data_IF_722926393528
#
_entry.id   IF_722926393528
#
_cell.length_a   1.000
_cell.length_b   1.000
_cell.length_c   1.000
_cell.angle_alpha   90.00
_cell.angle_beta   90.00
_cell.angle_gamma   90.00
#
_symmetry.space_group_name_H-M   'P 1'
#
loop_
_entity.id
_entity.type
_entity.pdbx_description
1 polymer ?
#
# COMPACT_ATOMS: atom_id res chain seq x y z
N UNK A 1 -20.84 13.67 14.39
CA UNK A 1 -19.97 12.92 13.20
C UNK A 1 -19.60 13.53 12.62
N UNK A 2 -18.00 13.80 12.59
CA UNK A 2 -17.41 14.85 12.12
C UNK A 2 -17.38 15.10 10.13
N UNK A 3 -16.55 15.70 9.42
CA UNK A 3 -16.64 15.86 8.05
C UNK A 3 -15.88 15.24 7.49
N UNK A 4 -14.58 14.66 8.46
CA UNK A 4 -13.84 13.87 7.83
C UNK A 4 -14.50 11.86 8.17
N UNK A 5 -15.36 11.85 9.55
CA UNK A 5 -15.76 10.72 9.11
C UNK A 5 -16.97 10.21 8.47
N UNK A 6 -17.75 11.57 7.51
CA UNK A 6 -18.50 11.47 6.66
C UNK A 6 -17.62 11.01 5.14
N UNK A 7 -16.78 11.72 4.98
CA UNK A 7 -15.85 11.36 3.66
C UNK A 7 -15.14 9.80 3.64
N UNK A 8 -14.25 9.18 4.99
CA UNK A 8 -13.89 8.15 5.58
C UNK A 8 -15.38 7.38 4.78
N UNK A 9 -16.00 7.50 5.25
CA UNK A 9 -16.99 6.24 5.50
C UNK A 9 -17.89 6.05 3.67
N UNK A 10 -17.92 7.51 3.15
CA UNK A 10 -18.46 7.66 1.76
C UNK A 10 -16.81 6.94 0.95
N UNK A 11 -15.71 6.94 1.40
CA UNK A 11 -14.39 6.27 0.34
C UNK A 11 -14.80 4.67 0.92
N UNK A 12 -14.81 4.23 2.11
CA UNK A 12 -15.09 2.44 2.35
C UNK A 12 -16.52 2.12 1.93
N UNK A 13 -17.10 2.88 1.32
CA UNK A 13 -18.41 2.15 0.50
C UNK A 13 -18.14 1.57 -0.96
N UNK A 14 -16.75 2.05 -1.41
CA UNK A 14 -16.62 2.30 -3.09
C UNK A 14 -15.90 1.03 -3.14
N UNK A 15 -15.48 0.09 -2.21
CA UNK A 15 -14.41 -0.78 -2.38
C UNK A 15 -14.46 -2.02 -1.22
N UNK A 16 -14.39 -2.95 -1.33
CA UNK A 16 -14.02 -4.24 0.07
C UNK A 16 -12.79 -3.61 0.77
N UNK A 17 -12.61 -3.25 1.80
CA UNK A 17 -11.74 -3.27 2.22
C UNK A 17 -10.99 -4.83 3.01
N UNK A 18 -9.74 -4.70 3.07
CA UNK A 18 -9.16 -6.10 3.21
C UNK A 18 -8.63 -6.13 4.79
N UNK A 19 -8.97 -7.64 5.50
CA UNK A 19 -8.65 -7.97 6.72
C UNK A 19 -7.45 -8.19 6.64
N UNK A 20 -6.70 -7.69 8.05
CA UNK A 20 -5.23 -8.17 8.07
C UNK A 20 -4.83 -9.59 7.56
N UNK A 21 -5.22 -10.10 8.04
CA UNK A 21 -5.41 -12.00 8.22
C UNK A 21 -5.53 -12.13 6.92
N UNK A 22 -6.22 -11.54 5.66
CA UNK A 22 -6.21 -11.61 3.94
C UNK A 22 -4.65 -10.94 3.93
N UNK A 23 -4.01 -10.39 4.02
CA UNK A 23 -2.93 -9.62 2.78
C UNK A 23 -1.74 -10.67 2.87
N UNK A 24 -1.34 -12.10 3.36
CA UNK A 24 -0.70 -13.02 3.19
C UNK A 24 -1.49 -13.77 1.79
N UNK A 25 -1.99 -14.10 1.58
CA UNK A 25 -3.23 -14.40 0.73
C UNK A 25 -3.22 -13.70 -0.84
N UNK A 26 -3.59 -12.54 -0.25
CA UNK A 26 -3.46 -11.29 -1.29
C UNK A 26 -2.16 -11.15 -1.81
N UNK A 27 -1.00 -11.21 -1.59
CA UNK A 27 0.13 -11.15 -1.93
C UNK A 27 0.29 -12.40 -3.13
N UNK A 28 0.39 -13.70 -2.29
CA UNK A 28 0.36 -15.31 -2.87
C UNK A 28 -0.72 -15.13 -4.64
N UNK A 29 -1.39 -14.17 -4.45
CA UNK A 29 -2.03 -13.84 -5.88
C UNK A 29 -1.80 -12.72 -6.65
N UNK A 30 -1.02 -11.78 -6.05
CA UNK A 30 -0.31 -10.81 -6.83
C UNK A 30 -0.64 -9.41 -6.98
N UNK A 31 -0.96 -9.16 -5.69
CA UNK A 31 -1.14 -7.85 -5.16
C UNK A 31 0.09 -7.23 -4.36
N UNK A 32 -0.16 -6.10 -4.61
CA UNK A 32 1.17 -5.35 -3.99
C UNK A 32 1.00 -4.42 -2.90
N UNK A 33 1.70 -5.03 -2.20
CA UNK A 33 1.52 -4.63 -0.39
C UNK A 33 2.56 -2.59 -0.36
N UNK A 34 1.24 -2.15 0.01
CA UNK A 34 1.70 0.04 -0.41
C UNK A 34 1.88 0.25 1.20
N UNK A 35 3.19 0.48 1.77
CA UNK A 35 3.42 1.24 2.94
C UNK A 35 2.92 3.09 2.53
N UNK A 36 1.97 3.71 3.06
CA UNK A 36 2.01 5.00 2.93
C UNK A 36 2.81 5.83 4.26
N UNK A 37 3.12 5.55 4.95
CA UNK A 37 3.22 6.18 6.36
C UNK A 37 4.61 6.79 6.01
N UNK A 38 4.59 8.07 6.20
CA UNK A 38 6.13 8.85 6.61
C UNK A 38 7.05 7.97 7.42
N UNK A 39 8.31 8.51 6.45
CA UNK A 39 9.15 7.75 7.25
C UNK A 39 9.49 7.89 8.75
N UNK A 40 9.29 9.23 9.35
CA UNK A 40 9.40 8.91 10.84
C UNK A 40 8.45 8.38 11.52
N UNK A 41 7.32 8.04 10.82
CA UNK A 41 6.11 7.11 11.85
C UNK A 41 6.78 5.70 11.42
N UNK A 42 7.23 4.94 10.33
CA UNK A 42 8.16 3.77 9.93
C UNK A 42 8.98 3.86 11.03
N UNK A 43 10.00 5.01 10.89
CA UNK A 43 10.85 4.69 12.44
C UNK A 43 10.87 4.11 13.83
N UNK A 44 9.61 4.68 13.61
CA UNK A 44 8.48 4.37 15.10
C UNK A 44 8.00 3.08 15.37
N UNK A 45 7.40 2.91 14.21
CA UNK A 45 5.98 1.38 14.44
C UNK A 45 6.61 0.62 14.04
N UNK A 46 7.75 0.28 13.17
CA UNK A 46 8.34 -0.82 12.19
C UNK A 46 8.23 -0.48 11.13
N UNK A 47 8.62 -1.19 9.89
CA UNK A 47 8.50 -1.71 8.34
C UNK A 47 7.67 -2.65 8.71
N UNK A 48 6.84 -3.25 7.60
CA UNK A 48 6.12 -3.98 6.69
C UNK A 48 6.81 -4.74 5.76
N UNK A 49 7.59 -5.97 6.03
CA UNK A 49 8.22 -7.00 4.81
C UNK A 49 7.33 -7.29 3.77
N UNK A 50 8.04 -6.46 2.33
CA UNK A 50 8.06 -6.88 1.34
C UNK A 50 6.93 -5.84 0.86
N UNK A 51 6.63 -4.51 1.43
CA UNK A 51 5.74 -3.74 1.51
C UNK A 51 6.72 -2.68 0.32
N UNK A 52 6.17 -2.20 -1.25
CA UNK A 52 7.01 -1.00 -1.33
C UNK A 52 6.43 0.42 -0.63
N UNK A 53 7.54 1.28 -0.59
CA UNK A 53 7.76 2.26 0.67
C UNK A 53 7.11 3.71 -0.19
N UNK A 54 5.78 4.12 -0.34
CA UNK A 54 5.34 5.39 -1.04
C UNK A 54 4.92 5.74 -0.34
N UNK A 55 5.37 6.95 0.01
CA UNK A 55 4.42 8.35 1.23
C UNK A 55 3.23 9.08 0.24
N UNK A 56 2.13 9.50 0.55
CA UNK A 56 0.76 9.58 0.43
C UNK A 56 0.75 10.31 -0.74
N UNK A 57 1.96 11.36 -0.81
CA UNK A 57 2.20 12.80 -1.29
C UNK A 57 2.55 11.86 -2.79
N UNK A 58 2.64 11.10 -3.03
CA UNK A 58 3.31 10.89 -4.62
C UNK A 58 2.44 9.47 -5.36
N UNK A 59 1.97 8.95 -4.40
CA UNK A 59 0.90 8.10 -4.45
C UNK A 59 0.50 7.71 -6.11
N UNK A 60 -0.72 8.43 -6.34
CA UNK A 60 -0.92 8.37 -8.03
C UNK A 60 -0.25 8.56 -8.65
N UNK A 61 0.91 9.43 -8.98
CA UNK A 61 2.01 9.12 -9.77
C UNK A 61 2.94 7.91 -9.70
N UNK A 62 2.93 7.59 -9.13
CA UNK A 62 3.66 6.46 -8.35
C UNK A 62 2.99 4.76 -9.18
N UNK A 63 1.52 4.86 -9.05
CA UNK A 63 0.37 3.68 -9.30
C UNK A 63 -0.14 3.82 -10.51
N UNK A 64 -0.22 4.90 -11.45
CA UNK A 64 -0.78 5.24 -12.22
C UNK A 64 0.00 4.53 -13.74
N UNK A 65 -0.73 3.65 -14.10
CA UNK A 65 0.34 2.89 -15.85
C UNK A 65 0.72 4.02 -16.61
N UNK A 66 -0.19 5.29 -16.87
CA UNK A 66 0.19 6.16 -17.86
C UNK A 66 1.03 7.22 -17.53
N UNK A 67 1.38 7.01 -16.38
CA UNK A 67 2.63 8.46 -15.52
C UNK A 67 3.73 8.27 -16.03
N UNK A 68 4.46 9.35 -16.70
CA UNK A 68 5.91 9.14 -16.52
C UNK A 68 6.64 9.17 -15.07
N UNK A 69 6.22 9.57 -13.70
CA UNK A 69 6.62 8.63 -13.11
C UNK A 69 6.45 7.93 -12.44
N UNK A 70 5.39 6.85 -12.90
CA UNK A 70 5.18 5.52 -12.51
C UNK A 70 5.86 4.28 -11.84
N UNK A 71 5.76 3.63 -11.01
CA UNK A 71 6.92 2.24 -10.57
C UNK A 71 6.70 1.18 -12.09
N UNK A 72 7.48 0.71 -11.18
CA UNK A 72 7.87 -0.89 -12.38
C UNK A 72 6.39 -1.88 -12.17
N UNK A 73 6.24 -1.91 -11.39
CA UNK A 73 4.62 -2.68 -10.93
C UNK A 73 3.42 -1.99 -11.37
N UNK A 74 3.41 -1.04 -11.59
CA UNK A 74 2.50 -0.15 -12.44
C UNK A 74 2.19 -0.68 -13.82
N UNK A 75 1.86 -1.40 -13.98
CA UNK A 75 1.80 -2.26 -15.10
C UNK A 75 0.59 -2.32 -15.92
N UNK A 76 -0.23 -1.86 -15.20
CA UNK A 76 -2.35 -1.50 -16.04
C UNK A 76 -2.93 -1.15 -14.97
N UNK A 77 -4.21 -1.14 -15.07
CA UNK A 77 -5.59 -0.70 -14.60
C UNK A 77 -5.91 -1.78 -13.25
N UNK A 78 -5.18 -3.15 -13.68
CA UNK A 78 -5.77 -4.72 -13.31
C UNK A 78 -4.37 -4.53 -11.83
N UNK A 79 -3.70 -3.92 -11.55
CA UNK A 79 -2.96 -4.25 -10.38
C UNK A 79 -3.41 -3.92 -9.18
N UNK A 80 -3.58 -5.00 -8.31
CA UNK A 80 -4.60 -4.90 -7.41
C UNK A 80 -3.11 -4.06 -5.87
N UNK A 81 -3.08 -2.94 -5.61
CA UNK A 81 -2.43 -1.93 -5.16
C UNK A 81 -3.62 -2.12 -3.29
N UNK A 82 -2.82 -2.42 -2.38
CA UNK A 82 -3.09 -2.67 -1.09
C UNK A 82 -2.45 -1.78 0.21
N UNK A 83 -3.26 -0.71 0.19
CA UNK A 83 -2.66 0.64 0.83
C UNK A 83 -2.44 0.26 1.88
N UNK A 84 -1.62 0.62 2.69
CA UNK A 84 -1.71 0.42 4.15
C UNK A 84 -0.82 1.82 5.46
N UNK A 85 -1.64 2.49 5.98
CA UNK A 85 -1.18 3.41 6.55
C UNK A 85 -1.26 2.75 8.00
N UNK A 86 -0.80 3.70 9.27
CA UNK A 86 -0.79 3.16 10.80
C UNK A 86 -2.45 2.59 11.14
N UNK A 87 -3.41 3.15 10.86
CA UNK A 87 -4.41 2.60 12.03
C UNK A 87 -5.78 2.28 10.18
N UNK A 88 -5.36 2.42 9.42
CA UNK A 88 -6.40 2.40 8.25
C UNK A 88 -7.45 3.58 7.91
N UNK A 89 -6.96 4.94 8.13
CA UNK A 89 -7.66 6.10 8.19
C UNK A 89 -7.40 6.55 6.75
N UNK A 90 -6.26 7.07 6.55
CA UNK A 90 -5.63 7.74 5.35
C UNK A 90 -5.26 6.83 4.50
N UNK A 91 -5.18 4.87 4.36
CA UNK A 91 -5.32 4.21 3.56
C UNK A 91 -6.23 4.44 2.82
N UNK A 92 -7.58 4.40 3.70
CA UNK A 92 -9.03 4.38 2.87
C UNK A 92 -9.38 5.34 1.59
N UNK A 93 -8.49 6.53 2.27
CA UNK A 93 -8.96 7.62 1.40
C UNK A 93 -8.05 7.97 0.18
N UNK A 94 -6.57 7.27 0.07
CA UNK A 94 -5.19 6.83 -1.03
C UNK A 94 -6.40 6.14 -1.34
N UNK A 95 -6.86 4.85 -1.67
CA UNK A 95 -7.40 3.85 -2.13
C UNK A 95 -8.55 4.29 -2.77
N UNK A 96 -9.19 5.09 -2.27
CA UNK A 96 -10.51 6.24 -2.83
C UNK A 96 -9.76 7.14 -4.15
N UNK A 97 -8.42 7.52 -3.98
CA UNK A 97 -7.98 8.58 -4.96
C UNK A 97 -7.35 7.23 -5.92
N UNK A 98 -6.56 6.33 -6.00
CA UNK A 98 -6.12 5.33 -6.69
C UNK A 98 -7.73 4.93 -7.70
N UNK A 99 -8.97 4.96 -7.09
CA UNK A 99 -9.99 4.45 -7.96
C UNK A 99 -10.32 5.30 -8.29
N UNK A 100 -10.68 7.11 -8.20
CA UNK A 100 -10.48 8.18 -8.97
C UNK A 100 -9.82 8.35 -10.47
N UNK A 101 -8.44 7.44 -10.64
CA UNK A 101 -7.85 7.94 -11.25
C UNK A 101 -7.87 6.05 -12.21
N UNK A 102 -8.62 5.11 -12.26
CA UNK A 102 -9.23 4.49 -12.52
C UNK A 102 -8.45 2.85 -12.31
N UNK A 103 -7.91 2.81 -11.16
CA UNK A 103 -7.18 1.45 -10.57
C UNK A 103 -8.09 0.83 -9.79
N UNK A 104 -8.94 0.33 -10.57
CA UNK A 104 -10.22 -0.35 -9.71
C UNK A 104 -10.06 -1.41 -8.89
N UNK A 105 -8.81 -1.83 -8.42
CA UNK A 105 -8.28 -3.34 -7.98
C UNK A 105 -8.10 -2.58 -6.59
N UNK A 106 -7.76 -1.23 -6.44
CA UNK A 106 -6.97 -0.24 -5.07
C UNK A 106 -7.85 -0.77 -4.06
N UNK A 107 -7.32 -1.12 -2.77
CA UNK A 107 -8.10 -1.40 -1.82
C UNK A 107 -6.67 -0.96 -0.51
N UNK A 108 -7.69 -1.00 1.01
CA UNK A 108 -6.70 -0.94 2.03
C UNK A 108 -6.81 -1.34 3.16
N UNK A 109 -5.97 -2.32 3.91
CA UNK A 109 -5.87 -2.97 4.93
C UNK A 109 -7.11 -2.22 6.40
N UNK A 110 -7.62 -2.94 6.57
CA UNK A 110 -8.57 -2.80 7.86
C UNK A 110 -7.73 -2.86 9.01
N UNK A 111 -7.72 -1.83 9.81
CA UNK A 111 -6.70 -1.40 11.07
C UNK A 111 -5.26 -1.38 10.61
N UNK A 112 -4.93 -1.36 9.57
CA UNK A 112 -3.46 -0.78 8.87
C UNK A 112 -2.85 -1.70 9.71
N UNK A 113 -1.29 -0.91 9.60
CA UNK A 113 -0.36 -1.13 10.34
C UNK A 113 -0.50 -2.22 11.55
N UNK A 114 -1.12 -1.46 12.55
CA UNK A 114 -1.78 -2.16 13.76
C UNK A 114 -2.32 -3.51 13.97
N UNK A 115 -3.16 -3.43 12.71
CA UNK A 115 -4.34 -4.54 12.69
C UNK A 115 -2.78 -5.66 12.08
N UNK A 116 -2.26 -5.45 11.51
CA UNK A 116 -1.14 -6.42 11.11
C UNK A 116 0.08 -6.99 11.89
N UNK A 117 0.32 -6.15 12.63
CA UNK A 117 0.95 -6.88 14.10
C UNK A 117 0.30 -7.21 15.21
N UNK A 118 -1.11 -6.96 15.18
CA UNK A 118 -2.09 -7.87 16.53
C UNK A 118 -2.35 -8.89 15.73
N UNK A 119 -2.47 -8.77 14.65
CA UNK A 119 -2.72 -10.08 13.78
C UNK A 119 -1.54 -11.44 13.55
N UNK A 120 -0.17 -10.93 14.49
CA UNK A 120 0.33 -11.47 13.75
C UNK A 120 1.36 -12.12 12.34
N UNK A 121 0.45 -11.17 11.25
CA UNK A 121 0.81 -11.00 9.62
C UNK A 121 2.36 -10.49 9.12
N UNK A 122 3.12 -9.67 10.04
CA UNK A 122 4.08 -9.28 10.26
C UNK A 122 5.79 -10.42 10.26
N UNK A 123 5.18 -11.71 10.65
CA UNK A 123 6.45 -12.55 11.35
C UNK A 123 5.57 -13.34 10.07
N UNK A 124 4.45 -13.76 9.28
CA UNK A 124 4.13 -14.49 8.49
C UNK A 124 4.78 -13.70 6.78
N UNK A 125 4.73 -12.73 7.11
CA UNK A 125 5.37 -12.03 5.65
C UNK A 125 6.86 -11.84 5.83
N UNK A 126 6.95 -11.86 7.02
CA UNK A 126 8.91 -12.61 6.72
C UNK A 126 9.66 -13.62 6.88
N UNK A 127 8.61 -14.66 6.83
CA UNK A 127 8.52 -15.75 6.99
C UNK A 127 8.84 -16.81 4.81
N UNK A 128 7.73 -15.60 4.02
CA UNK A 128 7.71 -16.16 2.59
C UNK A 128 9.46 -15.42 2.50
N UNK A 129 10.11 -16.63 2.19
CA UNK A 129 11.56 -16.37 1.43
C UNK A 129 10.89 -15.64 -0.18
N UNK A 130 11.59 -14.84 -0.72
CA UNK A 130 11.57 -14.29 -1.68
C UNK A 130 11.36 -14.83 -3.21
N UNK A 131 10.53 -14.58 -3.98
CA UNK A 131 10.09 -15.56 -5.55
C UNK A 131 11.38 -14.47 -6.06
N UNK A 132 12.05 -15.68 -6.52
CA UNK A 132 13.47 -14.95 -7.40
C UNK A 132 13.02 -13.53 -8.36
N UNK A 133 13.23 -12.78 -7.89
CA UNK A 133 12.63 -11.59 -9.16
C UNK A 133 13.95 -10.26 -9.28
N UNK A 134 14.60 -10.89 -10.33
CA UNK A 134 15.78 -10.19 -11.00
C UNK A 134 16.55 -9.21 -10.39
N UNK A 135 17.72 -9.72 -10.25
CA UNK A 135 19.08 -8.82 -10.40
C UNK A 135 18.99 -7.71 -11.29
N UNK A 136 18.64 -6.88 -10.95
CA UNK A 136 18.23 -5.53 -11.75
C UNK A 136 19.78 -4.09 -10.74
N UNK A 137 20.08 -4.19 -11.53
CA UNK A 137 21.41 -3.52 -10.28
C UNK A 137 20.96 -2.24 -9.70
N UNK A 138 21.51 -2.02 -8.40
CA UNK A 138 22.04 -0.89 -7.68
C UNK A 138 22.68 -0.54 -8.24
N UNK A 139 22.67 0.99 -9.03
CA UNK A 139 23.74 2.03 -8.79
C UNK A 139 23.23 3.04 -8.60
N UNK A 140 24.34 3.07 -7.36
CA UNK A 140 24.31 4.88 -7.27
C UNK A 140 23.69 5.99 -7.82
N UNK A 141 22.25 6.17 -7.48
CA UNK A 141 21.70 7.79 -7.64
C UNK A 141 21.12 8.95 -6.51
N UNK A 142 22.46 9.39 -5.71
CA UNK A 142 21.78 10.20 -5.03
C UNK A 142 20.47 10.56 -3.95
N UNK A 143 20.87 10.41 -3.01
CA UNK A 143 20.02 10.92 -1.92
C UNK A 143 18.60 11.91 -2.96
N UNK A 144 17.49 11.21 -2.78
CA UNK A 144 16.51 12.92 -3.38
C UNK A 144 14.99 12.12 -2.73
N UNK A 145 15.03 12.47 -0.98
CA UNK A 145 13.71 12.84 -0.64
C UNK A 145 12.82 13.65 -1.55
N UNK A 146 11.89 13.05 -2.07
CA UNK A 146 10.43 13.68 -2.67
C UNK A 146 9.58 13.18 -1.65
#
# INVERSE_FOLDING_TARGET
>A
MSRIDVVLRSARRRYRRLPAAEVPEALRRGAVLVDIRPQAQRLREGEIPGALVIERNVLEWRCDPTSEARLAEAVGDDVEWVIVCSEGYTSSLAAAALLDIGLHRATDVVGGYHALVDGGVLEQLSGAAPVDGGRGALADAGRRWL
#
